data_IF_899312483832
#
_entry.id   IF_899312483832
#
_cell.length_a   1.000
_cell.length_b   1.000
_cell.length_c   1.000
_cell.angle_alpha   90.00
_cell.angle_beta   90.00
_cell.angle_gamma   90.00
#
_symmetry.space_group_name_H-M   'P 1'
#
loop_
_entity.id
_entity.type
_entity.pdbx_description
1 polymer ?
#
# COMPACT_ATOMS: atom_id res chain seq x y z
N UNK A 1 11.06 -20.55 8.89
CA UNK A 1 10.38 -19.11 8.49
C UNK A 1 9.43 -19.25 8.06
N UNK A 2 8.91 -17.88 7.54
CA UNK A 2 7.90 -17.90 7.54
C UNK A 2 7.51 -16.69 5.62
N UNK A 3 6.89 -17.20 5.00
CA UNK A 3 6.79 -16.58 3.79
C UNK A 3 5.63 -15.23 3.46
N UNK A 4 5.71 -14.63 2.86
CA UNK A 4 4.71 -13.71 2.97
C UNK A 4 4.40 -13.07 1.17
N UNK A 5 3.26 -13.09 0.69
CA UNK A 5 3.30 -13.01 -0.95
C UNK A 5 2.37 -11.99 -0.65
N UNK A 6 2.45 -11.38 -1.77
CA UNK A 6 1.36 -10.19 -2.55
C UNK A 6 1.46 -10.31 -3.74
N UNK A 7 0.28 -10.67 -4.67
CA UNK A 7 0.28 -10.97 -5.71
C UNK A 7 -0.93 -10.05 -6.24
N UNK A 8 -0.20 -9.34 -7.11
CA UNK A 8 -0.68 -8.13 -7.63
C UNK A 8 -1.18 -8.65 -9.33
N UNK A 9 -1.59 -7.85 -10.11
CA UNK A 9 -1.51 -7.74 -11.68
C UNK A 9 -0.90 -7.34 -12.36
N UNK A 10 0.21 -7.05 -11.47
CA UNK A 10 1.91 -6.64 -12.41
C UNK A 10 2.42 -7.60 -11.97
N UNK A 11 3.15 -7.08 -10.55
CA UNK A 11 3.94 -7.92 -9.72
C UNK A 11 3.58 -8.56 -8.26
N UNK A 12 4.20 -10.10 -8.32
CA UNK A 12 4.25 -10.46 -7.34
C UNK A 12 5.43 -10.05 -6.38
N UNK A 13 5.04 -9.80 -5.12
CA UNK A 13 5.74 -8.98 -3.94
C UNK A 13 6.07 -10.47 -3.19
N UNK A 14 7.42 -10.66 -2.53
CA UNK A 14 7.06 -11.49 -1.32
C UNK A 14 8.34 -10.64 -0.44
N UNK A 15 8.20 -11.32 1.02
CA UNK A 15 9.34 -11.70 2.03
C UNK A 15 9.24 -12.33 2.71
N UNK A 16 10.74 -12.35 3.17
CA UNK A 16 10.89 -13.53 4.10
C UNK A 16 11.26 -13.49 5.25
N UNK A 17 10.59 -14.03 6.28
CA UNK A 17 10.62 -13.53 7.85
C UNK A 17 11.21 -14.92 8.65
N UNK A 18 12.30 -14.93 9.91
CA UNK A 18 12.38 -15.42 10.64
C UNK A 18 11.31 -16.50 11.78
N UNK A 19 10.71 -17.20 11.76
CA UNK A 19 9.89 -18.11 12.38
C UNK A 19 9.79 -17.38 14.02
N UNK A 20 10.86 -17.38 14.21
CA UNK A 20 11.11 -17.09 16.04
C UNK A 20 11.55 -15.73 16.25
N UNK A 21 12.38 -14.78 15.55
CA UNK A 21 13.10 -13.65 15.85
C UNK A 21 11.81 -12.58 15.41
N UNK A 22 10.94 -13.03 14.86
CA UNK A 22 10.44 -12.16 13.51
C UNK A 22 10.70 -10.97 12.74
N UNK A 23 12.17 -11.59 12.44
CA UNK A 23 12.90 -10.07 11.49
C UNK A 23 13.10 -10.73 10.10
N UNK A 24 13.20 -9.69 9.83
CA UNK A 24 12.68 -9.58 8.07
C UNK A 24 14.24 -10.05 7.43
N UNK A 25 14.17 -11.26 6.82
CA UNK A 25 15.55 -11.81 6.18
C UNK A 25 15.78 -11.59 4.94
N UNK A 26 14.80 -11.36 4.09
CA UNK A 26 15.08 -10.93 2.57
C UNK A 26 13.52 -10.20 1.90
N UNK A 27 13.71 -9.61 0.70
CA UNK A 27 12.45 -9.31 0.05
C UNK A 27 13.02 -9.51 -0.96
N UNK A 28 11.78 -9.64 -2.03
CA UNK A 28 11.60 -9.60 -3.43
C UNK A 28 10.74 -9.22 -4.18
N UNK A 29 10.78 -8.80 -5.65
CA UNK A 29 9.84 -8.99 -6.35
C UNK A 29 10.19 -9.78 -7.90
N UNK A 30 8.82 -10.58 -8.38
CA UNK A 30 8.70 -10.61 -9.60
C UNK A 30 7.68 -10.46 -10.59
N UNK A 31 7.73 -10.38 -11.51
CA UNK A 31 6.89 -10.19 -12.45
C UNK A 31 5.59 -11.30 -12.43
N UNK A 32 4.24 -10.95 -12.03
CA UNK A 32 3.45 -12.04 -12.20
C UNK A 32 3.01 -12.82 -13.39
N UNK A 33 3.80 -14.05 -13.28
CA UNK A 33 3.43 -14.95 -14.37
C UNK A 33 2.01 -15.94 -14.06
N UNK A 34 1.38 -16.39 -15.48
CA UNK A 34 0.52 -17.48 -15.39
C UNK A 34 1.00 -18.15 -14.21
N UNK A 35 2.06 -18.64 -14.13
CA UNK A 35 2.56 -19.95 -13.31
C UNK A 35 3.81 -19.77 -12.28
N UNK A 36 3.60 -20.48 -10.85
CA UNK A 36 4.52 -20.02 -10.03
C UNK A 36 6.00 -21.29 -10.85
N UNK A 37 6.92 -20.93 -10.59
CA UNK A 37 8.23 -21.50 -10.92
C UNK A 37 9.55 -21.32 -9.94
N UNK A 38 9.72 -22.98 -9.46
CA UNK A 38 10.80 -23.17 -8.27
C UNK A 38 12.07 -22.47 -9.03
N UNK A 39 12.93 -21.54 -8.35
CA UNK A 39 14.35 -20.97 -8.98
C UNK A 39 14.31 -20.02 -10.09
N UNK A 40 13.08 -19.03 -9.77
CA UNK A 40 13.02 -17.82 -9.92
C UNK A 40 13.84 -17.12 -8.61
N UNK A 41 13.70 -15.89 -8.23
CA UNK A 41 14.08 -14.51 -6.80
C UNK A 41 13.12 -15.08 -6.01
N UNK A 42 12.94 -16.17 -5.81
CA UNK A 42 11.81 -16.55 -4.62
C UNK A 42 12.79 -17.78 -3.68
N UNK A 43 12.49 -17.28 -2.31
CA UNK A 43 13.37 -17.90 -1.60
C UNK A 43 12.77 -19.62 -1.72
N UNK A 44 14.19 -20.87 -1.15
CA UNK A 44 13.81 -21.83 -0.71
C UNK A 44 12.23 -22.37 -0.26
N UNK A 45 11.71 -23.18 -0.50
CA UNK A 45 10.21 -23.67 0.05
C UNK A 45 10.90 -25.00 1.32
N UNK A 46 11.79 -25.44 1.22
CA UNK A 46 12.38 -26.66 2.36
C UNK A 46 12.54 -25.62 3.71
N UNK A 47 12.80 -24.56 4.00
CA UNK A 47 12.83 -23.31 5.11
C UNK A 47 11.95 -23.18 5.47
N UNK A 48 10.56 -23.11 4.66
CA UNK A 48 9.50 -22.24 4.85
C UNK A 48 8.31 -23.12 5.01
N UNK A 49 8.33 -22.83 6.83
CA UNK A 49 7.41 -23.70 7.89
C UNK A 49 5.70 -23.31 7.69
N UNK A 50 5.87 -21.55 7.13
CA UNK A 50 4.14 -21.05 6.68
C UNK A 50 4.09 -20.39 6.09
N UNK A 51 3.34 -19.90 5.09
CA UNK A 51 3.32 -19.22 3.96
C UNK A 51 1.89 -18.34 4.58
N UNK A 52 1.59 -16.75 4.18
CA UNK A 52 0.43 -15.87 4.05
C UNK A 52 0.34 -15.25 2.59
N UNK A 53 -0.47 -15.40 1.99
CA UNK A 53 -1.05 -14.87 0.82
C UNK A 53 -2.03 -13.92 0.66
N UNK A 54 -1.57 -12.77 0.06
CA UNK A 54 -2.45 -11.47 -0.36
C UNK A 54 -2.44 -11.80 -1.93
N UNK A 55 -3.95 -11.65 -2.47
CA UNK A 55 -3.68 -11.23 -3.63
C UNK A 55 -5.24 -10.89 -4.80
N UNK A 56 -4.44 -10.20 -5.48
CA UNK A 56 -5.60 -9.56 -6.08
C UNK A 56 -5.77 -9.96 -7.95
N UNK A 57 -4.86 -10.73 -8.44
CA UNK A 57 -4.83 -11.34 -9.15
C UNK A 57 -5.99 -12.53 -10.02
N UNK A 58 -5.81 -12.77 -10.99
CA UNK A 58 -6.98 -13.86 -11.47
C UNK A 58 -6.98 -15.22 -10.33
N UNK A 59 -7.93 -15.43 -10.03
CA UNK A 59 -8.48 -16.53 -9.05
C UNK A 59 -7.64 -17.82 -9.65
N UNK A 60 -7.93 -18.29 -11.01
CA UNK A 60 -6.96 -19.48 -11.64
C UNK A 60 -5.08 -19.34 -11.15
N UNK A 61 -4.87 -18.20 -11.19
CA UNK A 61 -3.27 -17.68 -10.70
C UNK A 61 -3.22 -18.68 -9.59
N UNK A 62 -4.29 -17.84 -8.41
CA UNK A 62 -4.73 -18.19 -6.97
C UNK A 62 -4.47 -19.66 -6.58
N UNK A 63 -5.61 -20.02 -6.98
CA UNK A 63 -5.75 -21.77 -7.02
C UNK A 63 -4.59 -22.39 -7.17
N UNK A 64 -4.10 -21.92 -8.50
CA UNK A 64 -3.27 -23.08 -8.60
C UNK A 64 -1.73 -22.92 -7.62
N UNK A 65 -1.67 -21.37 -7.53
CA UNK A 65 0.05 -21.18 -6.34
C UNK A 65 -0.28 -21.77 -5.16
N UNK A 66 -1.93 -21.45 -4.31
CA UNK A 66 -2.49 -22.34 -3.30
C UNK A 66 -2.00 -23.76 -3.14
N UNK A 67 -2.05 -24.36 -4.85
CA UNK A 67 -2.33 -26.07 -4.32
C UNK A 67 -0.82 -26.20 -4.72
N UNK A 68 -0.18 -25.65 -5.12
CA UNK A 68 1.48 -26.10 -5.44
C UNK A 68 1.75 -25.66 -3.85
N UNK A 69 1.55 -24.07 -3.02
CA UNK A 69 2.59 -24.26 -1.89
C UNK A 69 1.81 -25.20 -0.86
N UNK A 70 0.33 -25.62 -0.82
CA UNK A 70 -0.10 -26.61 0.03
C UNK A 70 0.55 -28.07 0.10
N UNK A 71 1.38 -28.24 -1.21
CA UNK A 71 1.98 -29.78 -1.01
C UNK A 71 3.57 -29.78 -0.32
N UNK A 72 4.20 -28.61 -0.37
CA UNK A 72 5.46 -28.20 -0.04
C UNK A 72 5.53 -27.54 1.59
N UNK A 73 4.39 -26.93 2.02
CA UNK A 73 4.38 -25.94 3.34
C UNK A 73 3.42 -26.83 4.23
N UNK A 74 3.70 -26.50 5.34
CA UNK A 74 2.41 -27.29 6.60
C UNK A 74 1.29 -26.17 6.90
N UNK A 75 1.85 -25.37 6.52
CA UNK A 75 0.48 -23.98 6.80
C UNK A 75 0.19 -23.14 5.61
N UNK A 76 -1.02 -22.60 5.14
CA UNK A 76 -1.31 -21.33 3.96
C UNK A 76 -2.72 -21.08 4.12
N UNK A 77 -1.99 -19.55 4.62
CA UNK A 77 -2.99 -18.84 4.94
C UNK A 77 -3.52 -17.92 3.43
N UNK A 78 -4.49 -17.63 2.87
CA UNK A 78 -4.98 -16.89 2.29
C UNK A 78 -5.81 -15.43 2.82
N UNK A 79 -5.82 -14.32 2.66
CA UNK A 79 -6.25 -13.91 3.30
C UNK A 79 -7.80 -12.82 2.60
N UNK A 80 -8.48 -12.71 2.73
CA UNK A 80 -9.76 -12.38 2.09
C UNK A 80 -10.41 -11.06 2.48
N UNK A 81 -10.73 -10.21 1.86
CA UNK A 81 -11.83 -8.78 2.27
C UNK A 81 -13.01 -9.32 3.56
N UNK A 82 -13.52 -9.27 4.17
CA UNK A 82 -14.39 -9.13 4.72
C UNK A 82 -15.31 -7.77 5.75
N UNK A 83 -16.53 -8.67 5.95
CA UNK A 83 -17.01 -7.58 6.24
C UNK A 83 -16.81 -6.64 7.96
N UNK A 84 -15.97 -7.74 8.46
CA UNK A 84 -15.47 -6.63 9.88
C UNK A 84 -14.11 -7.77 10.10
N UNK A 85 -12.61 -6.87 10.34
CA UNK A 85 -11.49 -7.93 11.22
C UNK A 85 -11.20 -6.99 11.97
N UNK A 86 -10.53 -7.53 12.81
CA UNK A 86 -9.41 -6.57 13.94
C UNK A 86 -10.16 -5.53 14.13
N UNK A 87 -11.54 -5.51 14.55
CA UNK A 87 -11.91 -3.98 15.21
C UNK A 87 -12.12 -2.76 13.56
N UNK A 88 -12.39 -3.65 12.81
CA UNK A 88 -12.66 -2.43 11.20
C UNK A 88 -13.62 -3.08 10.91
N UNK A 89 -14.57 -2.30 10.44
CA UNK A 89 -16.06 -3.15 9.86
C UNK A 89 -16.00 -1.84 8.31
N UNK A 90 -15.62 -2.80 7.57
CA UNK A 90 -15.16 -2.57 5.91
C UNK A 90 -16.63 -1.63 5.69
N UNK A 91 -15.93 -0.61 4.59
CA UNK A 91 -17.39 0.02 4.35
C UNK A 91 -17.97 0.30 3.03
N UNK A 92 -17.26 -0.94 2.28
CA UNK A 92 -17.95 -1.65 1.22
C UNK A 92 -19.27 -1.75 1.24
N UNK A 93 -20.34 -1.43 0.28
CA UNK A 93 -21.50 -2.04 0.07
C UNK A 93 -21.30 -4.09 0.03
N UNK A 94 -20.60 -3.94 -0.81
CA UNK A 94 -20.13 -5.66 -0.88
C UNK A 94 -18.54 -5.67 -0.43
N UNK A 95 -18.39 -6.03 0.82
CA UNK A 95 -17.11 -6.38 1.44
C UNK A 95 -16.27 -7.32 0.47
N UNK A 96 -16.55 -8.51 -0.02
CA UNK A 96 -15.66 -8.95 -0.29
C UNK A 96 -15.31 -8.45 -2.08
N UNK A 97 -15.47 -7.40 -2.53
CA UNK A 97 -15.18 -6.47 -3.65
C UNK A 97 -13.90 -5.47 -3.04
N UNK A 98 -13.92 -5.12 -2.10
CA UNK A 98 -12.68 -4.31 -1.69
C UNK A 98 -11.24 -5.43 -2.17
N UNK A 99 -10.35 -5.13 -2.86
CA UNK A 99 -9.47 -5.47 -2.91
C UNK A 99 -8.43 -6.20 -1.89
N UNK A 100 -8.18 -7.13 -1.35
CA UNK A 100 -7.61 -7.46 -0.07
C UNK A 100 -6.39 -6.97 0.20
N UNK A 101 -5.19 -6.91 -0.63
CA UNK A 101 -4.36 -5.67 -0.52
C UNK A 101 -4.10 -4.21 0.22
N UNK A 102 -5.83 -3.44 -0.04
CA UNK A 102 -6.35 -2.05 0.31
C UNK A 102 -7.33 -2.94 1.87
N UNK A 103 -7.06 -3.58 2.14
CA UNK A 103 -8.25 -4.04 3.30
C UNK A 103 -7.04 -4.30 4.32
N UNK A 104 -5.75 -4.84 4.03
CA UNK A 104 -4.75 -5.65 4.56
C UNK A 104 -4.17 -4.50 5.03
N UNK A 105 -3.76 -3.27 4.06
CA UNK A 105 -2.97 -2.34 4.35
C UNK A 105 -3.80 -0.92 4.97
N UNK A 106 -5.01 -1.50 5.26
CA UNK A 106 -6.16 -0.23 6.13
C UNK A 106 -6.36 -1.14 7.37
N UNK A 107 -6.15 -2.23 7.53
CA UNK A 107 -6.06 -2.69 8.67
C UNK A 107 -4.80 -2.79 9.76
N UNK A 108 -3.50 -2.95 8.72
CA UNK A 108 -2.66 -2.76 9.27
C UNK A 108 -2.11 -1.03 10.19
N UNK A 109 -2.79 -0.34 9.40
CA UNK A 109 -2.70 1.14 9.46
C UNK A 109 -3.86 1.52 10.64
N UNK A 110 -4.82 0.79 10.85
CA UNK A 110 -5.26 1.40 12.25
C UNK A 110 -5.36 0.37 13.31
N UNK A 111 -4.75 -0.72 13.29
CA UNK A 111 -3.67 -1.41 14.38
C UNK A 111 -2.83 -0.27 15.13
N UNK A 112 -2.03 0.25 14.05
CA UNK A 112 -0.76 1.31 14.85
C UNK A 112 -1.31 2.16 15.20
N UNK A 113 -2.40 3.22 15.12
CA UNK A 113 -2.83 4.24 14.90
C UNK A 113 -4.48 4.73 15.58
N UNK A 114 -5.14 3.53 15.25
CA UNK A 114 -6.68 3.41 15.77
C UNK A 114 -7.81 4.61 14.86
N UNK A 115 -6.94 5.39 14.15
CA UNK A 115 -7.83 5.76 12.86
C UNK A 115 -6.83 6.25 12.03
N UNK A 116 -6.88 6.02 10.78
CA UNK A 116 -5.83 5.99 9.67
C UNK A 116 -6.25 6.80 8.15
N UNK A 117 -5.23 7.33 7.30
CA UNK A 117 -5.40 7.54 6.14
C UNK A 117 -4.36 6.62 5.28
N UNK A 118 -4.41 5.14 4.82
CA UNK A 118 -3.48 4.22 4.23
C UNK A 118 -3.48 4.96 2.61
N UNK A 119 -2.32 5.25 2.25
CA UNK A 119 -2.07 5.64 0.81
C UNK A 119 -0.70 4.01 0.39
N UNK A 120 -1.35 3.34 -0.32
CA UNK A 120 -0.57 2.75 -1.50
C UNK A 120 -0.42 3.08 -2.86
N UNK A 121 1.08 3.44 -2.50
CA UNK A 121 1.85 4.31 -4.60
C UNK A 121 2.13 3.36 -5.33
N UNK A 122 1.04 1.82 -5.57
CA UNK A 122 1.64 1.18 -6.54
C UNK A 122 1.37 1.22 -8.15
N UNK A 123 1.31 0.43 -8.49
CA UNK A 123 0.62 0.75 -10.15
C UNK A 123 -0.96 1.04 -10.25
N UNK A 124 -1.63 1.28 -9.17
CA UNK A 124 -2.74 2.43 -8.66
C UNK A 124 -2.15 2.82 -7.31
N UNK A 125 -2.61 4.09 -7.53
CA UNK A 125 -2.60 4.80 -5.95
C UNK A 125 -4.17 4.57 -5.21
N UNK A 126 -4.06 3.92 -4.48
CA UNK A 126 -5.31 4.06 -3.53
C UNK A 126 -5.04 4.74 -2.30
N UNK A 127 -6.54 5.64 -2.16
CA UNK A 127 -6.36 6.25 -0.60
C UNK A 127 -8.08 5.06 0.43
N UNK A 128 -7.37 4.68 1.46
CA UNK A 128 -8.53 4.22 2.40
C UNK A 128 -8.29 4.93 3.57
N UNK A 129 -9.25 5.18 4.15
CA UNK A 129 -9.97 5.98 5.12
C UNK A 129 -10.09 5.13 6.42
N UNK A 130 -9.96 5.15 7.38
CA UNK A 130 -10.84 4.51 8.58
C UNK A 130 -11.08 5.71 10.16
N UNK A 131 -12.14 5.77 10.38
CA UNK A 131 -12.35 6.83 11.24
C UNK A 131 -11.80 5.90 12.84
N UNK A 132 -11.46 7.31 13.69
CA UNK A 132 -11.28 5.91 15.44
C UNK A 132 -12.73 5.78 15.65
N UNK A 133 -12.43 4.82 16.61
CA UNK A 133 -13.32 3.61 16.36
C UNK A 133 -13.88 2.29 15.03
N UNK A 134 -13.00 2.51 14.16
CA UNK A 134 -12.98 1.32 13.04
C UNK A 134 -14.16 1.47 11.90
N UNK A 135 -14.47 2.29 11.74
CA UNK A 135 -15.35 2.98 10.46
C UNK A 135 -14.69 2.96 9.21
N UNK A 136 -14.26 1.83 8.63
CA UNK A 136 -13.84 2.34 7.08
C UNK A 136 -14.47 2.91 6.56
N UNK A 137 -14.51 4.38 5.16
CA UNK A 137 -15.09 4.82 5.03
C UNK A 137 -15.07 4.18 3.22
N UNK A 138 -14.03 3.27 3.01
CA UNK A 138 -14.16 3.44 1.56
C UNK A 138 -12.78 4.02 1.06
N UNK A 139 -12.64 3.94 -0.17
CA UNK A 139 -11.23 4.62 -0.25
C UNK A 139 -11.33 5.39 -1.91
N UNK A 140 -10.27 5.84 -2.46
CA UNK A 140 -10.31 6.14 -3.78
C UNK A 140 -9.16 5.29 -4.47
N UNK A 141 -9.23 5.36 -6.02
CA UNK A 141 -8.53 4.62 -6.82
C UNK A 141 -7.89 5.22 -8.05
N UNK A 142 -6.78 5.53 -8.03
CA UNK A 142 -6.12 6.33 -9.11
C UNK A 142 -5.06 6.03 -10.13
N UNK A 143 -5.24 6.30 -11.19
CA UNK A 143 -3.80 5.73 -11.76
C UNK A 143 -2.43 6.14 -11.64
N UNK A 144 -1.15 5.04 -11.03
CA UNK A 144 0.11 5.32 -10.43
C UNK A 144 0.68 6.09 -11.57
N UNK A 145 1.97 6.17 -10.86
CA UNK A 145 2.80 7.12 -11.93
C UNK A 145 3.14 6.82 -13.56
N UNK A 146 3.85 5.54 -13.06
CA UNK A 146 4.01 4.46 -14.03
C UNK A 146 2.36 4.56 -15.68
N UNK A 147 1.42 4.16 -15.02
CA UNK A 147 0.05 4.34 -15.52
C UNK A 147 -0.08 5.31 -16.36
N UNK A 148 -0.20 6.65 -15.04
CA UNK A 148 -0.19 7.67 -16.20
C UNK A 148 0.93 7.66 -16.90
N UNK A 149 1.96 7.55 -17.13
CA UNK A 149 2.85 7.80 -18.39
C UNK A 149 2.74 6.75 -19.41
N UNK A 150 2.17 5.70 -19.32
CA UNK A 150 2.21 4.75 -20.46
C UNK A 150 0.67 5.58 -21.04
N UNK A 151 -0.46 5.58 -20.38
CA UNK A 151 -1.26 6.31 -21.09
C UNK A 151 -1.32 7.64 -22.00
N UNK A 152 -0.07 8.06 -21.36
CA UNK A 152 0.23 9.59 -22.74
C UNK A 152 0.66 9.05 -24.09
N UNK A 153 0.57 7.54 -24.17
CA UNK A 153 0.87 7.13 -25.75
C UNK A 153 2.23 7.56 -26.61
N UNK A 154 2.88 8.57 -26.00
CA UNK A 154 4.23 8.99 -26.66
C UNK A 154 5.20 8.26 -26.37
N UNK A 155 5.72 8.16 -27.13
CA UNK A 155 6.97 7.19 -27.62
C UNK A 155 8.22 7.89 -26.72
N UNK A 156 8.43 8.53 -25.56
CA UNK A 156 9.38 8.44 -24.83
C UNK A 156 9.38 7.29 -24.14
N UNK A 157 10.99 6.83 -24.24
CA UNK A 157 11.33 5.73 -23.90
C UNK A 157 11.67 5.78 -22.42
N UNK A 158 11.12 5.11 -21.67
CA UNK A 158 11.64 4.49 -19.98
C UNK A 158 12.34 5.46 -19.59
N UNK A 159 11.86 7.32 -18.85
CA UNK A 159 12.82 8.34 -18.44
C UNK A 159 11.65 7.83 -16.74
N UNK A 160 12.05 7.03 -16.58
CA UNK A 160 12.17 6.76 -14.79
C UNK A 160 11.49 8.66 -14.69
N UNK A 161 10.42 8.79 -13.02
CA UNK A 161 10.38 9.57 -12.90
C UNK A 161 12.38 9.68 -11.77
N UNK A 162 13.17 10.41 -12.07
CA UNK A 162 14.28 10.22 -10.90
C UNK A 162 13.95 9.66 -9.17
N UNK A 163 14.00 8.57 -8.83
CA UNK A 163 13.55 8.30 -7.25
C UNK A 163 14.22 9.45 -6.64
N UNK A 164 15.42 10.17 -7.34
CA UNK A 164 16.19 11.08 -6.49
C UNK A 164 16.27 12.83 -7.27
N UNK A 165 15.36 12.94 -7.87
CA UNK A 165 14.93 14.34 -8.33
C UNK A 165 14.09 14.52 -7.16
N UNK A 166 14.74 16.08 -7.10
CA UNK A 166 14.00 16.83 -6.12
C UNK A 166 12.96 17.43 -6.47
N UNK A 167 11.61 17.07 -5.45
CA UNK A 167 10.38 17.11 -5.45
C UNK A 167 10.10 18.70 -5.86
N UNK A 168 11.17 19.86 -5.15
CA UNK A 168 10.90 21.23 -5.48
C UNK A 168 10.64 21.10 -7.18
N UNK A 169 11.49 20.47 -7.51
CA UNK A 169 11.71 20.76 -9.11
C UNK A 169 10.56 19.77 -9.99
N UNK A 170 10.10 18.92 -9.37
CA UNK A 170 8.67 18.02 -10.03
C UNK A 170 7.88 18.98 -9.70
N UNK A 171 7.66 20.38 -9.62
CA UNK A 171 6.70 20.68 -9.23
C UNK A 171 6.63 22.26 -9.66
N UNK A 172 7.94 22.66 -10.51
CA UNK A 172 7.85 23.47 -11.41
C UNK A 172 7.46 23.32 -12.72
N UNK A 173 7.01 23.81 -13.36
CA UNK A 173 6.49 24.19 -15.09
C UNK A 173 7.93 23.42 -15.50
N UNK A 174 7.70 22.25 -16.48
CA UNK A 174 8.43 21.63 -17.34
C UNK A 174 9.22 22.46 -18.37
N UNK A 175 10.00 22.44 -18.82
CA UNK A 175 10.76 23.41 -20.03
C UNK A 175 10.94 22.66 -21.25
N UNK A 176 10.78 21.26 -20.93
CA UNK A 176 10.63 20.18 -22.05
C UNK A 176 10.15 19.57 -22.06
N UNK A 177 9.15 18.60 -23.42
CA UNK A 177 8.72 17.79 -22.98
C UNK A 177 8.32 16.51 -22.23
N UNK A 178 9.63 15.91 -21.93
CA UNK A 178 9.65 14.93 -20.69
C UNK A 178 9.77 15.68 -19.44
N UNK A 179 9.76 17.15 -19.13
CA UNK A 179 9.96 17.55 -18.12
C UNK A 179 8.10 17.76 -17.65
N UNK A 180 7.55 18.43 -18.55
CA UNK A 180 6.50 19.01 -18.66
C UNK A 180 5.36 17.53 -18.39
N UNK A 181 5.54 16.11 -19.20
CA UNK A 181 5.15 15.22 -18.38
C UNK A 181 5.08 14.79 -17.62
N UNK A 182 6.64 14.43 -16.56
CA UNK A 182 6.94 13.94 -15.74
C UNK A 182 6.26 15.24 -14.71
N UNK A 183 6.84 16.23 -14.60
CA UNK A 183 5.87 17.11 -13.47
C UNK A 183 4.34 17.34 -13.60
N UNK A 184 3.84 17.44 -14.53
CA UNK A 184 2.31 17.48 -14.40
C UNK A 184 1.97 15.91 -14.24
N UNK A 185 2.50 14.61 -14.42
CA UNK A 185 2.04 13.45 -13.33
C UNK A 185 2.67 13.45 -11.95
N UNK A 186 3.83 14.04 -11.37
CA UNK A 186 3.83 14.02 -9.91
C UNK A 186 3.13 14.91 -9.59
N UNK A 187 2.90 15.67 -9.91
CA UNK A 187 1.92 17.31 -9.81
C UNK A 187 0.30 16.51 -9.22
N UNK A 188 -0.21 15.76 -10.65
CA UNK A 188 -1.21 15.38 -10.51
C UNK A 188 -1.32 14.31 -9.45
N UNK A 189 -0.43 13.41 -8.93
CA UNK A 189 -0.62 12.53 -7.80
C UNK A 189 -0.42 13.00 -6.79
N UNK A 190 0.48 13.43 -6.35
CA UNK A 190 0.71 14.59 -4.93
C UNK A 190 -0.55 15.18 -4.88
N UNK A 191 -0.72 16.12 -5.76
CA UNK A 191 -2.17 17.12 -5.19
C UNK A 191 -3.39 16.56 -5.12
N UNK A 192 -3.64 15.26 -5.62
CA UNK A 192 -4.61 14.08 -5.48
C UNK A 192 -4.93 13.72 -4.18
N UNK A 193 -3.57 12.98 -3.61
CA UNK A 193 -3.80 12.79 -2.30
C UNK A 193 -4.09 13.85 -1.54
N UNK A 194 -3.29 14.60 -1.52
CA UNK A 194 -3.39 15.78 -0.75
C UNK A 194 -4.91 16.55 -0.65
N UNK A 195 -5.52 16.98 -1.39
CA UNK A 195 -7.03 17.23 -1.92
C UNK A 195 -7.70 16.02 -0.99
N UNK A 196 -7.62 15.28 -1.27
CA UNK A 196 -8.36 14.10 -0.97
C UNK A 196 -8.95 13.64 0.42
N UNK A 197 -7.22 13.65 1.04
CA UNK A 197 -7.21 13.92 2.24
C UNK A 197 -7.60 15.09 2.81
N UNK A 198 -7.34 16.37 2.79
CA UNK A 198 -7.60 17.06 3.19
C UNK A 198 -9.47 17.30 2.93
N UNK A 199 -10.16 16.80 2.00
CA UNK A 199 -11.96 17.33 1.93
C UNK A 199 -12.20 16.25 2.91
N UNK A 200 -11.49 14.91 2.78
CA UNK A 200 -12.18 13.97 3.71
C UNK A 200 -12.22 14.06 5.21
N UNK A 201 -10.69 14.58 5.65
CA UNK A 201 -10.60 14.95 7.05
C UNK A 201 -11.70 15.96 7.27
N UNK A 202 -11.59 16.74 6.60
CA UNK A 202 -12.53 18.25 6.87
C UNK A 202 -13.94 17.71 6.93
N UNK A 203 -14.58 16.88 6.11
CA UNK A 203 -16.39 16.48 5.82
C UNK A 203 -16.41 15.60 6.94
N UNK A 204 -15.57 15.10 7.42
CA UNK A 204 -15.63 14.27 8.45
C UNK A 204 -15.10 14.67 10.02
N UNK A 205 -14.43 16.12 10.27
CA UNK A 205 -14.39 16.90 11.18
C UNK A 205 -13.53 16.35 12.15
N UNK A 206 -12.29 15.21 11.52
CA UNK A 206 -11.31 14.72 12.37
C UNK A 206 -10.10 14.50 11.42
N UNK A 207 -8.85 14.58 12.29
CA UNK A 207 -7.64 14.43 11.39
C UNK A 207 -6.68 12.88 11.68
N UNK A 208 -6.82 12.56 10.65
CA UNK A 208 -6.41 11.74 10.82
C UNK A 208 -4.85 11.21 10.30
N UNK A 209 -3.88 10.30 11.37
CA UNK A 209 -2.33 9.81 10.68
C UNK A 209 -2.53 8.97 9.35
N UNK A 210 -1.40 9.94 8.60
CA UNK A 210 -1.31 9.26 7.33
C UNK A 210 0.01 8.43 7.04
N UNK A 211 -0.45 7.20 6.52
CA UNK A 211 0.78 6.10 6.38
C UNK A 211 0.74 5.70 4.58
N UNK A 212 2.00 6.07 4.11
CA UNK A 212 1.88 5.42 2.99
C UNK A 212 2.86 4.50 2.41
N UNK A 213 2.40 3.51 1.30
CA UNK A 213 3.01 2.37 1.32
C UNK A 213 3.38 2.05 -0.24
N UNK A 214 4.02 0.94 -1.04
CA UNK A 214 3.86 0.51 -2.59
C UNK A 214 5.40 1.31 -3.51
N UNK A 215 6.19 1.01 -4.50
CA UNK A 215 6.88 1.35 -5.04
C UNK A 215 7.25 3.15 -5.10
N UNK A 216 6.43 3.64 -5.24
CA UNK A 216 6.76 5.05 -5.61
C UNK A 216 6.08 5.39 -4.60
N UNK A 217 6.37 4.98 -3.41
CA UNK A 217 5.66 5.85 -1.62
C UNK A 217 6.75 6.75 -1.17
N UNK A 218 7.99 6.33 -1.85
CA UNK A 218 9.12 7.56 -1.58
C UNK A 218 9.39 8.82 -2.23
N UNK A 219 8.99 8.49 -3.37
CA UNK A 219 8.78 9.77 -4.40
C UNK A 219 7.38 10.83 -4.32
N UNK A 220 6.31 9.97 -3.91
CA UNK A 220 4.81 10.84 -3.44
C UNK A 220 5.33 11.10 -2.07
N UNK A 221 5.52 11.19 -1.09
CA UNK A 221 6.07 11.13 0.14
C UNK A 221 6.91 12.48 0.24
N UNK A 222 7.56 12.51 -0.86
CA UNK A 222 7.94 14.16 -0.88
C UNK A 222 7.07 15.15 -1.26
N UNK A 223 5.88 14.72 -1.80
CA UNK A 223 4.92 16.20 -1.90
C UNK A 223 3.93 15.71 -1.51
N UNK A 224 4.07 15.08 -0.47
CA UNK A 224 2.60 15.19 0.57
C UNK A 224 3.11 16.36 1.55
N UNK A 225 2.03 16.88 1.83
CA UNK A 225 1.79 18.50 2.47
C UNK A 225 1.20 18.09 4.05
N UNK A 226 1.69 17.09 4.57
CA UNK A 226 0.73 16.68 5.94
C UNK A 226 1.69 15.50 6.89
N UNK A 227 1.84 15.12 7.93
CA UNK A 227 2.71 14.45 8.61
C UNK A 227 2.72 12.66 8.34
N UNK A 228 3.23 12.35 7.48
CA UNK A 228 2.97 10.53 7.30
C UNK A 228 4.39 10.21 7.64
N UNK A 229 4.39 8.48 7.15
CA UNK A 229 5.18 7.36 7.52
C UNK A 229 5.33 7.04 6.46
N UNK A 230 6.26 6.21 5.21
CA UNK A 230 6.33 5.57 4.70
C UNK A 230 6.85 4.29 5.81
N UNK A 231 5.89 2.81 5.32
CA UNK A 231 5.75 1.92 5.84
C UNK A 231 5.60 1.19 3.83
N UNK A 232 6.75 0.06 3.90
CA UNK A 232 6.96 -0.36 2.40
C UNK A 232 6.59 -2.17 2.65
N UNK A 233 6.38 -2.59 4.09
CA UNK A 233 5.29 -3.97 4.02
C UNK A 233 4.42 -3.91 4.69
N UNK A 234 3.59 -2.13 4.87
CA UNK A 234 2.13 -2.52 4.79
C UNK A 234 1.14 -3.56 5.04
N UNK A 235 1.62 -4.18 3.76
CA UNK A 235 0.33 -5.06 3.21
C UNK A 235 0.67 -6.37 3.92
N UNK A 236 1.61 -6.71 4.27
CA UNK A 236 2.12 -7.66 4.74
C UNK A 236 1.96 -7.50 6.43
N UNK A 237 2.35 -6.72 6.87
CA UNK A 237 1.75 -6.24 8.42
C UNK A 237 0.11 -6.65 8.56
N UNK A 238 -0.82 -6.22 7.56
CA UNK A 238 -1.83 -6.73 7.42
C UNK A 238 -1.84 -8.37 7.80
N UNK A 239 -1.11 -9.20 6.54
CA UNK A 239 -0.95 -9.99 7.22
C UNK A 239 -1.01 -10.73 8.44
N UNK A 240 0.18 -10.03 9.14
CA UNK A 240 0.62 -10.44 9.86
C UNK A 240 -0.38 -10.21 11.23
N UNK A 241 -0.91 -9.31 11.39
CA UNK A 241 -1.90 -9.03 11.97
C UNK A 241 -3.45 -10.13 11.88
N UNK A 242 -3.89 -10.23 10.80
CA UNK A 242 -4.99 -11.25 10.25
C UNK A 242 -4.51 -12.81 10.96
N UNK A 243 -3.41 -12.89 10.32
CA UNK A 243 -2.43 -14.12 10.77
C UNK A 243 -1.26 -14.14 11.78
N UNK A 244 -1.84 -13.95 13.02
CA UNK A 244 -0.44 -13.88 13.88
C UNK A 244 0.46 -15.56 14.02
N UNK A 245 1.26 -15.71 13.52
CA UNK A 245 2.71 -16.81 13.75
C UNK A 245 3.35 -16.84 14.62
N UNK A 246 4.55 -15.51 14.73
CA UNK A 246 4.93 -15.31 15.85
C UNK A 246 4.66 -14.68 17.06
N UNK A 247 5.56 -14.86 18.16
CA UNK A 247 5.17 -14.10 19.47
C UNK A 247 4.68 -12.44 19.71
N UNK A 248 5.93 -11.85 18.63
CA UNK A 248 5.53 -10.31 18.67
C UNK A 248 4.29 -9.87 17.31
N UNK A 249 4.46 -10.93 16.66
CA UNK A 249 2.59 -10.88 15.56
C UNK A 249 1.33 -10.88 16.69
N UNK A 250 1.61 -12.32 17.74
CA UNK A 250 0.20 -12.38 18.43
C UNK A 250 0.41 -11.06 19.83
N UNK A 251 1.64 -9.94 19.63
CA UNK A 251 1.35 -8.80 21.01
C UNK A 251 0.94 -8.19 19.95
N UNK A 252 0.86 -7.77 18.88
CA UNK A 252 0.39 -6.12 18.19
C UNK A 252 1.57 -5.65 17.48
N UNK A 253 2.92 -6.76 17.58
CA UNK A 253 4.05 -5.81 16.94
C UNK A 253 4.21 -6.22 15.42
N UNK A 254 3.94 -5.50 14.72
CA UNK A 254 4.14 -6.04 13.04
C UNK A 254 5.36 -5.70 12.21
N UNK A 255 6.14 -6.18 11.87
CA UNK A 255 7.87 -6.19 11.14
C UNK A 255 7.77 -4.90 10.39
N UNK A 256 8.50 -3.97 10.50
CA UNK A 256 9.14 -3.04 10.13
C UNK A 256 8.08 -1.62 9.86
N UNK A 257 7.07 -1.76 10.96
CA UNK A 257 6.03 -1.11 11.53
C UNK A 257 6.50 0.31 11.42
N UNK A 258 6.76 1.71 10.65
CA UNK A 258 6.82 3.37 11.10
C UNK A 258 6.51 3.51 12.59
N UNK A 259 7.26 4.04 13.05
CA UNK A 259 6.44 5.14 14.08
C UNK A 259 5.32 6.28 13.35
N UNK A 260 4.10 6.58 14.03
CA UNK A 260 3.47 7.15 13.77
C UNK A 260 3.55 8.39 14.00
N UNK A 261 3.64 9.55 12.79
CA UNK A 261 3.51 10.97 13.21
C UNK A 261 2.06 11.61 13.87
N UNK A 262 2.32 12.37 14.86
CA UNK A 262 0.94 12.60 15.16
C UNK A 262 0.14 13.73 14.19
N UNK A 263 -1.19 13.43 13.31
CA UNK A 263 -1.72 14.19 12.49
C UNK A 263 -2.14 15.99 12.66
N UNK A 264 -1.82 16.48 12.19
CA UNK A 264 -2.35 17.97 11.78
C UNK A 264 -3.35 18.34 12.21
N UNK A 265 -3.74 19.81 12.60
CA UNK A 265 -4.97 20.19 12.77
C UNK A 265 -6.24 20.59 12.43
N UNK A 266 -6.86 20.27 12.57
CA UNK A 266 -8.48 20.35 11.24
C UNK A 266 -8.11 22.23 10.93
N UNK A 267 -7.90 23.17 11.87
CA UNK A 267 -7.45 24.31 11.20
C UNK A 267 -6.38 24.50 10.10
N UNK A 268 -5.20 23.60 10.46
CA UNK A 268 -4.54 23.89 9.35
C UNK A 268 -4.61 22.92 7.94
N UNK A 269 -5.80 22.17 8.14
CA UNK A 269 -6.08 21.23 7.33
C UNK A 269 -6.96 22.82 6.16
N UNK A 270 -8.55 22.65 7.31
CA UNK A 270 -8.84 23.85 6.61
C UNK A 270 -8.59 25.17 6.17
N UNK A 271 -7.40 25.68 6.59
CA UNK A 271 -6.58 26.64 6.29
C UNK A 271 -6.13 26.26 4.51
N UNK A 272 -5.42 25.06 4.53
CA UNK A 272 -4.69 24.62 3.13
C UNK A 272 -6.18 24.71 2.06
N UNK A 273 -7.37 24.38 2.61
CA UNK A 273 -8.60 24.23 1.87
C UNK A 273 -8.89 25.55 1.59
N UNK A 274 -8.64 26.54 2.00
CA UNK A 274 -9.33 27.86 2.04
C UNK A 274 -9.09 28.68 0.98
N UNK A 275 -7.77 28.24 0.67
CA UNK A 275 -7.04 29.03 -0.41
C UNK A 275 -7.01 28.19 -1.86
N UNK A 276 -8.16 27.24 -1.96
CA UNK A 276 -8.42 26.98 -3.31
C UNK A 276 -9.86 27.26 -3.06
N UNK A 277 -10.73 27.73 -2.32
CA UNK A 277 -11.93 28.01 -2.86
C UNK A 277 -12.10 29.21 -3.09
N UNK A 278 -11.00 30.22 -3.11
CA UNK A 278 -11.34 31.29 -3.88
C UNK A 278 -10.74 31.96 -5.07
N UNK A 279 -10.86 30.98 -5.99
CA UNK A 279 -10.60 30.63 -7.17
C UNK A 279 -12.23 29.98 -7.18
#
# INVERSE_FOLDING_TARGET
MILDLDIGNTLSKWRLKDADSSEIRSRGAVWTREEWRPGSDIPDLDVVEAVRISSVARRAVLEETVSLLRRQVGVVHVARSTPEALGVVNGYEEPARLGVDRWLGTLASYQLAGGCCSVDCGSAITIDFVLPGGRHLGGYILPGLRLMKESLQLGTRNVAIDPDSEAEELLLPGKRTVEAVNHGIYMAAVSAVNRIYSEVCDREDVALPMLLTGGDARVVSRGIQVPHAVWPDMVYGGLEACFPLTAAERAGKMSGAPRIPPPVSLEKIRAALAFSMLL
#
